data_IF_093751452227
#
_entry.id   IF_093751452227
#
_cell.length_a   1.000
_cell.length_b   1.000
_cell.length_c   1.000
_cell.angle_alpha   90.00
_cell.angle_beta   90.00
_cell.angle_gamma   90.00
#
_symmetry.space_group_name_H-M   'P 1'
#
loop_
_entity.id
_entity.type
_entity.pdbx_description
1 polymer ?
#
# COMPACT_ATOMS: atom_id res chain seq x y z
N UNK A 1 -14.20 -6.53 -7.25
CA UNK A 1 -14.05 -5.42 -8.34
C UNK A 1 -14.15 -4.41 -7.22
N UNK A 2 -13.04 -3.21 -6.43
CA UNK A 2 -12.34 -2.32 -5.74
C UNK A 2 -12.70 -1.20 -6.14
N UNK A 3 -14.07 -0.97 -6.69
CA UNK A 3 -14.24 0.05 -7.79
C UNK A 3 -15.56 1.53 -6.80
N UNK A 4 -15.93 0.92 -6.31
CA UNK A 4 -16.74 2.11 -5.08
C UNK A 4 -15.81 2.94 -4.34
N UNK A 5 -15.35 2.23 -3.44
CA UNK A 5 -14.81 2.74 -1.94
C UNK A 5 -13.48 3.76 -2.54
N UNK A 6 -12.60 3.55 -4.13
CA UNK A 6 -11.85 4.75 -3.86
C UNK A 6 -11.94 5.00 -5.67
N UNK A 7 -13.18 5.05 -5.82
CA UNK A 7 -13.20 5.62 -7.45
C UNK A 7 -12.01 5.12 -8.46
N UNK A 8 -12.21 3.25 -8.32
CA UNK A 8 -10.68 3.10 -8.56
C UNK A 8 -11.44 1.40 -9.66
N UNK A 9 -11.62 1.37 -11.03
CA UNK A 9 -11.79 0.60 -11.48
C UNK A 9 -10.97 -1.17 -11.27
N UNK A 10 -10.75 -1.79 -10.48
CA UNK A 10 -9.14 -2.52 -10.48
C UNK A 10 -10.32 -4.34 -10.62
N UNK A 11 -9.62 -5.35 -11.36
CA UNK A 11 -10.68 -6.73 -10.90
C UNK A 11 -9.17 -7.52 -10.27
N UNK A 12 -9.59 -8.25 -9.52
CA UNK A 12 -9.05 -9.22 -8.06
C UNK A 12 -9.44 -10.32 -8.96
N UNK A 13 -8.21 -11.58 -8.56
CA UNK A 13 -8.83 -12.40 -8.63
C UNK A 13 -10.39 -13.19 -7.62
N UNK A 14 -10.94 -14.26 -7.90
CA UNK A 14 -11.60 -14.21 -6.51
C UNK A 14 -11.15 -15.50 -5.65
N UNK A 15 -9.68 -15.36 -5.16
CA UNK A 15 -9.66 -15.90 -3.96
C UNK A 15 -9.12 -14.61 -3.24
N UNK A 16 -9.39 -13.39 -3.45
CA UNK A 16 -8.78 -12.72 -2.71
C UNK A 16 -10.58 -12.13 -2.04
N UNK A 17 -10.02 -11.86 -0.73
CA UNK A 17 -11.40 -11.38 -0.07
C UNK A 17 -10.64 -10.17 0.89
N UNK A 18 -12.39 -9.21 0.76
CA UNK A 18 -12.20 -7.35 1.32
C UNK A 18 -11.94 -8.10 3.10
N UNK A 19 -11.03 -7.27 3.37
CA UNK A 19 -10.64 -7.26 4.92
C UNK A 19 -11.20 -5.64 5.54
N UNK A 20 -10.77 -4.76 4.69
CA UNK A 20 -10.93 -3.40 4.70
C UNK A 20 -11.51 -2.46 4.01
N UNK A 21 -12.63 -1.74 4.09
CA UNK A 21 -13.16 -1.02 2.79
C UNK A 21 -13.52 0.15 3.92
N UNK A 22 -12.65 1.10 3.85
CA UNK A 22 -13.27 2.61 4.02
C UNK A 22 -12.79 3.66 2.65
N UNK A 23 -13.66 4.95 3.04
CA UNK A 23 -13.62 5.88 1.94
C UNK A 23 -12.39 6.15 1.08
N UNK A 24 -11.17 5.98 1.18
CA UNK A 24 -9.37 5.97 1.09
C UNK A 24 -9.18 4.78 1.28
N UNK A 25 -9.11 4.09 1.38
CA UNK A 25 -8.40 2.48 2.03
C UNK A 25 -9.33 1.60 2.03
N UNK A 26 -8.57 0.24 1.00
CA UNK A 26 -9.12 -0.99 1.18
C UNK A 26 -7.88 -1.90 1.06
N UNK A 27 -8.05 -2.60 1.72
CA UNK A 27 -7.30 -3.91 2.02
C UNK A 27 -7.96 -5.26 1.59
N UNK A 28 -7.67 -6.00 0.97
CA UNK A 28 -7.69 -7.20 0.44
C UNK A 28 -6.61 -8.46 0.70
N UNK A 29 -7.00 -9.86 1.11
CA UNK A 29 -6.06 -10.45 1.09
C UNK A 29 -6.32 -11.95 0.92
N UNK A 30 -5.87 -12.62 0.32
CA UNK A 30 -5.65 -13.92 -0.31
C UNK A 30 -4.58 -15.16 0.79
N UNK A 31 -5.39 -16.24 1.52
CA UNK A 31 -4.42 -16.89 1.62
C UNK A 31 -4.41 -18.05 1.29
N UNK A 32 -2.77 -18.69 0.77
CA UNK A 32 -2.39 -19.35 0.82
C UNK A 32 -1.35 -20.86 1.58
N UNK A 33 -1.46 -22.17 0.91
CA UNK A 33 -1.25 -22.58 1.62
C UNK A 33 -0.03 -22.42 3.16
N UNK A 34 0.95 -21.51 2.70
CA UNK A 34 1.59 -21.22 4.34
C UNK A 34 2.21 -20.08 4.16
N UNK A 35 1.25 -19.04 3.69
CA UNK A 35 1.67 -17.41 3.58
C UNK A 35 0.29 -16.69 3.37
N UNK A 36 0.06 -15.63 3.63
CA UNK A 36 -0.78 -14.88 3.40
C UNK A 36 -0.28 -13.64 2.32
N UNK A 37 -1.08 -13.48 1.25
CA UNK A 37 -0.97 -12.34 0.36
C UNK A 37 -2.17 -11.04 0.69
N UNK A 38 -1.24 -9.80 0.46
CA UNK A 38 -2.23 -8.71 0.89
C UNK A 38 -1.70 -7.45 -0.36
N UNK A 39 -3.16 -6.96 -0.40
CA UNK A 39 -2.95 -5.80 -1.36
C UNK A 39 -3.65 -4.65 -0.82
N UNK A 40 -3.38 -3.63 -0.31
CA UNK A 40 -3.54 -2.43 -0.12
C UNK A 40 -3.45 -1.12 -0.63
N UNK A 41 -4.60 -0.90 -1.15
CA UNK A 41 -5.20 0.51 -1.89
C UNK A 41 -5.55 1.41 -0.98
N UNK A 42 -5.02 2.95 -1.45
CA UNK A 42 -5.02 4.06 -0.91
C UNK A 42 -5.25 5.09 -1.73
N UNK A 43 -6.10 6.06 -1.74
CA UNK A 43 -5.91 7.67 -2.38
C UNK A 43 -5.83 8.95 -1.56
N UNK A 44 -5.30 9.65 -1.32
CA UNK A 44 -4.78 10.96 -0.79
C UNK A 44 -4.67 11.93 -1.94
N UNK A 45 -4.71 13.42 -1.47
CA UNK A 45 -4.59 14.79 -2.06
C UNK A 45 -3.60 14.85 -2.47
N UNK A 46 -3.12 15.26 -3.61
CA UNK A 46 -2.16 15.46 -4.12
C UNK A 46 -1.88 17.51 -3.91
N UNK A 47 -1.10 17.74 -2.98
CA UNK A 47 -0.86 19.02 -2.94
C UNK A 47 0.19 19.45 -3.14
N UNK A 48 1.65 18.78 -3.43
CA UNK A 48 2.37 19.54 -3.56
C UNK A 48 3.30 18.79 -3.80
N UNK A 49 4.66 19.12 -4.52
CA UNK A 49 5.51 18.16 -5.39
C UNK A 49 6.51 17.29 -4.18
N UNK A 50 6.76 17.66 -2.86
CA UNK A 50 6.91 16.52 -2.11
C UNK A 50 6.23 15.53 -1.70
N UNK A 51 5.24 15.70 -1.72
CA UNK A 51 3.97 14.13 -1.71
C UNK A 51 4.62 12.82 -2.17
N UNK A 52 5.64 13.46 -3.69
CA UNK A 52 5.52 11.80 -4.82
C UNK A 52 6.97 12.00 -4.07
N UNK A 53 7.60 12.49 -2.81
CA UNK A 53 9.29 12.01 -2.28
C UNK A 53 9.11 10.70 -1.89
N UNK A 54 10.18 9.88 -1.83
CA UNK A 54 10.12 8.68 -1.26
C UNK A 54 10.30 8.73 0.49
N UNK A 55 10.88 9.40 1.13
CA UNK A 55 10.29 10.01 2.41
C UNK A 55 9.15 10.00 2.58
N UNK A 56 8.44 10.67 1.95
CA UNK A 56 6.92 11.24 2.62
C UNK A 56 5.77 10.12 1.83
N UNK A 57 6.27 9.37 0.87
CA UNK A 57 5.13 8.24 0.68
C UNK A 57 5.40 7.04 1.45
N UNK A 58 6.95 6.84 2.13
CA UNK A 58 6.58 5.91 3.26
C UNK A 58 6.03 6.09 4.54
N UNK A 59 6.56 8.00 4.91
CA UNK A 59 5.93 7.81 6.35
C UNK A 59 4.17 8.27 5.83
N UNK A 60 3.96 8.16 4.99
CA UNK A 60 2.07 8.04 4.74
C UNK A 60 1.58 6.60 4.42
N UNK A 61 2.42 5.75 4.36
CA UNK A 61 2.27 4.38 3.96
C UNK A 61 2.38 3.90 5.64
N UNK A 62 3.14 3.79 6.38
CA UNK A 62 3.82 3.55 7.71
C UNK A 62 2.69 3.99 8.45
N UNK A 63 2.13 5.31 8.13
CA UNK A 63 1.07 5.70 8.84
C UNK A 63 -0.27 5.16 8.84
N UNK A 64 -0.16 5.05 7.87
CA UNK A 64 -1.67 4.14 7.08
C UNK A 64 -2.35 3.01 8.11
N UNK A 65 -0.63 2.04 7.38
CA UNK A 65 -0.55 0.69 8.00
C UNK A 65 -0.46 0.61 9.79
N UNK A 66 -0.25 1.58 10.33
CA UNK A 66 -0.28 1.48 11.89
C UNK A 66 -1.76 1.68 12.13
N UNK A 67 -1.98 2.59 11.67
CA UNK A 67 -3.76 2.68 12.24
C UNK A 67 -5.04 1.28 11.26
N UNK A 68 -4.73 0.73 10.31
CA UNK A 68 -5.53 0.12 9.88
C UNK A 68 -5.15 -1.49 9.34
N UNK A 69 -4.07 -1.77 10.04
CA UNK A 69 -3.44 -3.19 9.03
C UNK A 69 -2.56 -3.49 10.60
N UNK A 70 -3.55 -4.19 11.41
CA UNK A 70 -2.89 -4.88 12.81
C UNK A 70 -2.65 -6.30 12.22
N UNK A 71 -1.25 -7.09 12.88
CA UNK A 71 -0.53 -8.18 12.98
C UNK A 71 -1.40 -9.09 14.01
N UNK A 72 -0.76 -10.07 13.96
CA UNK A 72 -1.88 -11.53 14.41
C UNK A 72 -1.84 -10.99 15.95
N UNK A 73 -0.59 -10.19 16.36
CA UNK A 73 -0.52 -10.11 17.91
C UNK A 73 -1.26 -8.93 18.30
N UNK A 74 -1.75 -9.12 19.56
CA UNK A 74 -2.47 -7.81 20.25
C UNK A 74 -1.62 -6.26 19.96
N UNK A 75 -1.02 -5.23 19.57
CA UNK A 75 -0.37 -4.49 19.98
C UNK A 75 0.27 -4.49 18.56
N UNK A 76 0.36 -5.35 17.99
CA UNK A 76 1.54 -5.63 16.74
C UNK A 76 0.48 -4.56 15.27
N UNK A 77 1.48 -4.16 14.12
CA UNK A 77 0.82 -3.79 13.46
C UNK A 77 2.09 -3.73 12.08
N UNK A 78 1.81 -3.87 10.99
CA UNK A 78 2.36 -3.76 10.12
C UNK A 78 2.92 -2.62 9.64
N UNK A 79 4.27 -2.84 9.11
CA UNK A 79 4.96 -1.74 9.02
C UNK A 79 6.40 -1.86 7.73
N UNK A 80 7.30 -0.68 7.67
CA UNK A 80 8.19 -0.96 6.33
C UNK A 80 9.35 -1.46 7.69
N UNK A 81 10.07 -2.12 7.03
CA UNK A 81 11.50 -2.18 8.13
C UNK A 81 12.66 -1.33 7.27
N UNK A 82 13.08 -0.87 8.12
CA UNK A 82 14.22 -0.13 7.48
C UNK A 82 15.77 -0.48 7.84
N UNK A 83 15.91 -1.80 8.02
CA UNK A 83 17.54 -2.27 8.57
C UNK A 83 17.73 -2.46 7.16
N UNK A 84 17.04 -2.70 5.77
CA UNK A 84 17.34 -2.82 4.66
C UNK A 84 16.40 -1.61 4.29
N UNK A 85 17.12 -0.65 3.63
CA UNK A 85 15.84 0.62 3.33
C UNK A 85 15.69 0.68 1.67
N UNK A 86 14.11 0.46 1.48
CA UNK A 86 13.70 0.48 0.09
C UNK A 86 13.96 1.20 -1.05
N UNK A 87 14.60 0.17 -1.93
CA UNK A 87 14.89 0.70 -3.25
C UNK A 87 13.48 1.75 -4.23
N UNK A 88 14.06 3.22 -4.38
CA UNK A 88 13.38 3.68 -4.98
C UNK A 88 13.43 3.82 -6.91
N UNK A 89 11.92 3.99 -7.64
CA UNK A 89 12.45 3.97 -9.05
C UNK A 89 11.35 4.63 -9.45
N UNK A 90 11.56 5.67 -10.55
CA UNK A 90 10.71 6.32 -11.20
C UNK A 90 10.05 5.44 -12.25
N UNK A 91 9.00 5.79 -12.48
CA UNK A 91 8.41 4.91 -13.53
C UNK A 91 7.03 5.32 -13.86
N UNK A 92 6.38 4.73 -14.62
CA UNK A 92 4.98 5.53 -15.27
C UNK A 92 3.50 4.28 -14.98
N UNK A 93 2.35 4.99 -15.04
CA UNK A 93 1.39 4.16 -15.22
C UNK A 93 0.41 4.97 -15.50
N UNK A 94 -0.34 4.28 -16.52
CA UNK A 94 -0.92 5.76 -17.11
C UNK A 94 -0.70 6.46 -18.40
N UNK A 95 0.45 6.68 -18.62
CA UNK A 95 0.99 7.69 -19.03
C UNK A 95 1.60 8.37 -17.74
N UNK A 96 1.48 9.12 -16.90
CA UNK A 96 1.66 9.80 -15.96
C UNK A 96 2.78 9.30 -14.89
N UNK A 97 3.26 10.04 -14.11
CA UNK A 97 4.62 10.03 -13.62
C UNK A 97 4.08 9.02 -12.19
N UNK A 98 4.70 7.93 -12.05
CA UNK A 98 4.79 6.71 -11.12
C UNK A 98 5.70 6.96 -10.20
N UNK A 99 5.73 6.26 -8.82
CA UNK A 99 7.11 5.97 -8.19
C UNK A 99 6.75 4.60 -7.76
N UNK A 100 7.87 4.04 -7.91
CA UNK A 100 8.11 2.50 -7.49
C UNK A 100 8.79 2.52 -6.80
N UNK A 101 8.34 1.53 -5.36
CA UNK A 101 9.14 1.08 -4.24
C UNK A 101 9.11 -0.19 -3.77
N UNK A 102 10.60 -1.31 -3.64
CA UNK A 102 10.29 -2.06 -3.39
C UNK A 102 11.25 -2.44 -1.71
N UNK A 103 11.25 -3.15 -0.59
CA UNK A 103 11.62 -3.37 0.18
C UNK A 103 11.34 -4.71 1.13
N UNK A 104 11.56 -4.51 2.34
CA UNK A 104 10.95 -5.51 3.11
C UNK A 104 9.88 -4.92 3.99
N UNK A 105 8.97 -5.23 4.60
CA UNK A 105 8.26 -5.53 5.51
C UNK A 105 8.19 -6.27 6.95
N UNK A 106 7.81 -5.36 7.92
CA UNK A 106 7.88 -6.41 9.29
C UNK A 106 6.77 -6.02 9.99
N UNK A 107 6.40 -6.59 11.24
CA UNK A 107 5.24 -6.43 11.89
C UNK A 107 5.72 -6.06 13.35
N UNK A 108 5.27 -4.91 13.84
CA UNK A 108 6.05 -4.38 14.75
C UNK A 108 5.39 -5.01 16.04
N UNK A 109 6.45 -5.45 17.25
CA UNK A 109 5.51 -6.28 18.50
C UNK A 109 5.78 -7.96 18.22
N UNK A 110 5.95 -8.47 17.07
CA UNK A 110 6.03 -9.50 16.54
C UNK A 110 7.17 -9.79 15.69
N UNK A 111 7.45 -11.44 15.49
CA UNK A 111 8.06 -12.00 14.51
C UNK A 111 7.57 -12.39 12.77
N UNK A 112 7.76 -10.95 12.27
CA UNK A 112 6.96 -11.61 10.86
C UNK A 112 7.77 -10.14 9.80
N UNK A 113 8.21 -10.95 8.44
CA UNK A 113 8.81 -10.13 7.88
C UNK A 113 8.40 -10.62 6.31
N UNK A 114 9.13 -9.91 5.27
CA UNK A 114 8.89 -10.26 3.57
C UNK A 114 9.01 -9.19 2.85
N UNK A 115 8.88 -9.16 1.80
CA UNK A 115 9.13 -8.52 0.70
C UNK A 115 7.64 -7.46 0.21
N UNK A 116 7.87 -6.63 -0.55
CA UNK A 116 6.66 -5.34 -0.55
C UNK A 116 7.61 -5.03 -1.69
N UNK A 117 6.42 -4.42 -2.54
CA UNK A 117 6.33 -3.46 -3.43
C UNK A 117 5.40 -2.42 -3.32
N UNK A 118 5.06 -1.34 -3.66
CA UNK A 118 4.90 -0.40 -3.40
C UNK A 118 4.47 0.61 -4.60
N UNK A 119 3.64 0.60 -5.40
CA UNK A 119 3.18 1.68 -6.40
C UNK A 119 2.87 3.14 -5.96
N UNK A 120 3.38 4.25 -6.68
CA UNK A 120 2.35 5.49 -5.85
C UNK A 120 2.01 5.97 -7.43
N UNK A 121 1.13 6.49 -8.04
CA UNK A 121 0.59 7.32 -9.31
C UNK A 121 -0.36 8.37 -9.16
N UNK A 122 0.17 9.13 -10.05
CA UNK A 122 -1.05 10.32 -10.14
C UNK A 122 -2.28 10.38 -10.48
N UNK A 123 -3.33 11.00 -9.99
CA UNK A 123 -4.63 10.21 -10.95
C UNK A 123 -4.77 12.33 -11.37
N UNK A 124 -4.30 12.55 -12.31
CA UNK A 124 -4.29 14.05 -12.99
C UNK A 124 -5.81 14.56 -13.52
N UNK A 125 -6.98 13.47 -13.84
CA UNK A 125 -8.20 14.02 -13.06
C UNK A 125 -8.62 14.71 -12.25
N UNK A 126 -8.60 13.45 -10.72
CA UNK A 126 -8.94 13.59 -9.67
C UNK A 126 -7.97 14.91 -8.78
N UNK A 127 -6.57 14.85 -9.15
CA UNK A 127 -5.59 15.33 -8.46
C UNK A 127 -5.45 14.60 -7.08
N UNK A 128 -5.77 13.48 -7.09
CA UNK A 128 -4.88 12.37 -6.45
C UNK A 128 -3.97 11.62 -6.60
N UNK A 129 -3.30 11.46 -5.41
CA UNK A 129 -2.23 10.22 -5.76
C UNK A 129 -3.09 8.57 -5.04
N UNK A 130 -2.53 7.71 -5.84
CA UNK A 130 -3.60 6.34 -6.09
C UNK A 130 -1.98 5.46 -5.40
N UNK A 131 -1.90 4.67 -4.26
CA UNK A 131 -1.23 4.21 -3.82
C UNK A 131 -1.47 2.83 -3.75
N UNK A 132 -0.88 1.46 -4.22
CA UNK A 132 -0.99 0.22 -4.28
C UNK A 132 0.33 -0.02 -3.44
N UNK A 133 -0.10 -1.23 -2.34
CA UNK A 133 0.80 -2.25 -2.16
C UNK A 133 0.29 -3.77 -1.76
N UNK A 134 1.80 -4.20 -2.11
CA UNK A 134 1.69 -5.77 -2.24
C UNK A 134 2.45 -6.38 -1.60
N UNK A 135 2.02 -7.40 -0.50
CA UNK A 135 2.83 -8.35 0.45
C UNK A 135 2.69 -9.43 0.64
#
# INVERSE_FOLDING_TARGET
MIADSLGLNITLPKSYKLRVAESNFVWVSREDADKTLSLLLSTRPYVQESDFSATSVLAYKDSLTRARVPGPLRGSWYTTEYLAPPDTFVSSFAGEYALLQRGLWKVENDFMGGPFVHLTAYDAKRGLLVELEGF
#
